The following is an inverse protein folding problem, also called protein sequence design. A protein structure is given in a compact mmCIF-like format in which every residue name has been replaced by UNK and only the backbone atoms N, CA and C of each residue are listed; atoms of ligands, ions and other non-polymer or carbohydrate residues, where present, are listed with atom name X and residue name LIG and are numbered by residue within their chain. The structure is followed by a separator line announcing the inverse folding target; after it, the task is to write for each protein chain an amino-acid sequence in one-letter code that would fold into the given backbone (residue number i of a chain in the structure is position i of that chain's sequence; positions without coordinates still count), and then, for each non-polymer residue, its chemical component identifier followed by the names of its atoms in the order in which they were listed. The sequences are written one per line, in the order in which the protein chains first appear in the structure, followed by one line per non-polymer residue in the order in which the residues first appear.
data_IF_221781096116
#
_entry.id   IF_221781096116
#
_cell.length_a   1.000
_cell.length_b   1.000
_cell.length_c   1.000
_cell.angle_alpha   90.00
_cell.angle_beta   90.00
_cell.angle_gamma   90.00
#
_symmetry.space_group_name_H-M   'P 1'
#
loop_
_entity.id
_entity.type
_entity.pdbx_description
1 polymer ?
#
# COMPACT_ATOMS: atom_id res chain seq x y z
N UNK A 1 -45.02 -36.83 7.26
CA UNK A 1 -44.53 -35.19 7.79
C UNK A 1 -45.17 -34.37 6.91
N UNK A 2 -45.93 -33.19 7.40
CA UNK A 2 -46.79 -32.10 6.30
C UNK A 2 -45.79 -31.04 6.26
N UNK A 3 -45.27 -31.22 4.81
CA UNK A 3 -44.20 -29.97 4.19
C UNK A 3 -44.49 -28.11 4.48
N UNK A 4 -44.00 -27.78 5.44
CA UNK A 4 -44.24 -26.41 6.06
C UNK A 4 -43.19 -25.33 5.27
N UNK A 5 -43.59 -24.15 5.53
CA UNK A 5 -42.71 -22.72 4.65
C UNK A 5 -41.36 -22.28 5.51
N UNK A 6 -41.45 -23.82 6.95
CA UNK A 6 -40.27 -23.52 7.57
C UNK A 6 -38.92 -24.51 7.19
N UNK A 7 -39.07 -25.96 6.60
CA UNK A 7 -38.94 -26.94 6.03
C UNK A 7 -37.96 -25.84 4.61
N UNK A 8 -38.48 -25.06 3.55
CA UNK A 8 -38.16 -24.12 2.56
C UNK A 8 -36.71 -23.20 3.23
N UNK A 9 -37.19 -22.73 3.79
CA UNK A 9 -36.24 -21.81 4.73
C UNK A 9 -35.10 -21.93 5.20
N UNK A 10 -35.23 -23.30 5.29
CA UNK A 10 -34.24 -24.26 6.79
C UNK A 10 -33.18 -24.64 5.58
N UNK A 11 -33.54 -25.41 4.44
CA UNK A 11 -33.23 -25.68 3.08
C UNK A 11 -32.77 -24.72 2.67
N UNK A 12 -32.93 -23.23 2.55
CA UNK A 12 -32.04 -22.07 1.52
C UNK A 12 -31.46 -21.96 2.38
N UNK A 13 -31.29 -21.51 3.62
CA UNK A 13 -30.18 -21.42 5.07
C UNK A 13 -29.15 -22.25 4.92
N UNK A 14 -29.09 -23.70 4.64
CA UNK A 14 -28.28 -24.31 4.54
C UNK A 14 -27.71 -24.31 3.03
N UNK A 15 -27.99 -24.26 2.18
CA UNK A 15 -27.29 -23.82 1.11
C UNK A 15 -26.77 -22.79 0.79
N UNK A 16 -27.02 -21.40 1.41
CA UNK A 16 -26.52 -20.44 1.57
C UNK A 16 -24.69 -20.41 2.39
N UNK A 17 -25.11 -21.38 3.35
CA UNK A 17 -24.18 -21.89 4.06
C UNK A 17 -23.19 -22.59 3.59
N UNK A 18 -23.37 -23.37 2.66
CA UNK A 18 -22.84 -24.22 1.75
C UNK A 18 -21.77 -23.33 1.06
N UNK A 19 -22.90 -22.32 0.43
CA UNK A 19 -21.76 -21.14 -0.68
C UNK A 19 -20.99 -20.65 0.51
N UNK A 20 -21.21 -20.02 1.26
CA UNK A 20 -20.31 -19.44 2.31
C UNK A 20 -19.13 -20.06 2.76
N UNK A 21 -19.34 -21.55 3.05
CA UNK A 21 -18.14 -22.08 3.20
C UNK A 21 -17.27 -22.76 1.98
N UNK A 22 -17.84 -22.94 0.69
CA UNK A 22 -16.79 -22.87 -0.41
C UNK A 22 -16.26 -21.64 -0.65
N UNK A 23 -17.07 -20.51 -0.39
CA UNK A 23 -16.14 -19.19 -1.15
C UNK A 23 -14.85 -18.97 0.04
N UNK A 24 -15.35 -19.35 1.70
CA UNK A 24 -14.36 -19.03 2.37
C UNK A 24 -12.87 -19.93 2.15
N UNK A 25 -13.64 -21.23 1.57
CA UNK A 25 -12.22 -22.14 1.19
C UNK A 25 -11.01 -21.18 0.85
N UNK A 26 -11.51 -20.43 -0.10
CA UNK A 26 -10.46 -19.58 -1.09
C UNK A 26 -10.13 -18.75 -0.61
N UNK A 27 -10.57 -17.94 0.30
CA UNK A 27 -10.13 -16.89 0.80
C UNK A 27 -8.94 -16.87 2.13
N UNK A 28 -8.48 -15.71 2.28
CA UNK A 28 -6.92 -15.72 3.43
C UNK A 28 -7.31 -14.63 4.28
N UNK A 29 -7.00 -13.77 5.47
CA UNK A 29 -6.71 -12.99 5.68
C UNK A 29 -5.82 -12.01 4.83
N UNK A 30 -5.44 -11.93 3.76
CA UNK A 30 -4.89 -11.12 2.87
C UNK A 30 -5.74 -11.26 1.66
N UNK A 31 -7.09 -11.89 1.60
CA UNK A 31 -7.90 -12.12 0.48
C UNK A 31 -9.45 -12.02 0.15
N UNK A 32 -9.48 -11.24 1.05
CA UNK A 32 -11.11 -10.42 0.93
C UNK A 32 -11.12 -9.39 0.75
N UNK A 33 -13.02 -8.59 1.13
CA UNK A 33 -13.22 -7.67 0.29
C UNK A 33 -13.50 -7.43 -1.03
N UNK A 34 -13.17 -6.15 -1.48
CA UNK A 34 -13.22 -5.61 -3.08
C UNK A 34 -12.63 -6.88 -3.87
N UNK A 35 -13.75 -6.98 -5.11
CA UNK A 35 -13.35 -7.92 -6.24
C UNK A 35 -13.73 -7.08 -7.18
N UNK A 36 -12.61 -7.77 -8.44
CA UNK A 36 -13.10 -7.06 -9.57
C UNK A 36 -13.53 -8.21 -10.37
N UNK A 37 -14.42 -7.43 -11.41
CA UNK A 37 -15.62 -8.39 -12.22
C UNK A 37 -15.15 -8.32 -13.40
N UNK A 38 -14.47 -6.91 -14.16
CA UNK A 38 -14.28 -7.01 -15.34
C UNK A 38 -14.57 -5.57 -15.47
N UNK A 39 -15.50 -4.28 -14.87
CA UNK A 39 -15.88 -3.40 -14.70
C UNK A 39 -15.60 -2.51 -13.49
N UNK A 40 -15.00 -1.17 -13.91
CA UNK A 40 -14.13 -0.38 -12.96
C UNK A 40 -15.15 -0.13 -11.89
N UNK A 41 -14.70 -0.70 -10.30
CA UNK A 41 -15.26 -0.28 -9.64
C UNK A 41 -15.34 1.41 -8.96
N UNK A 42 -16.40 1.89 -8.62
CA UNK A 42 -16.63 3.51 -8.09
C UNK A 42 -15.49 3.68 -7.21
N UNK A 43 -14.14 4.24 -7.11
CA UNK A 43 -13.35 4.86 -6.04
C UNK A 43 -14.19 5.16 -4.82
N UNK A 44 -15.19 5.18 -4.59
CA UNK A 44 -16.32 5.30 -3.46
C UNK A 44 -17.25 4.48 -3.61
N UNK A 45 -17.20 3.46 -2.39
CA UNK A 45 -18.56 2.31 -2.71
C UNK A 45 -19.62 3.41 -1.68
N UNK A 46 -18.83 4.42 -0.88
CA UNK A 46 -20.19 5.08 -0.08
C UNK A 46 -19.75 6.29 -0.42
N UNK A 47 -20.94 7.24 -0.47
CA UNK A 47 -21.72 8.55 -0.27
C UNK A 47 -21.72 8.86 0.91
N UNK A 48 -20.81 10.16 1.84
CA UNK A 48 -21.37 10.63 2.68
C UNK A 48 -22.34 12.24 2.66
N UNK A 49 -22.96 12.10 2.74
CA UNK A 49 -23.94 13.59 3.15
C UNK A 49 -24.16 14.44 4.69
N UNK A 50 -24.05 15.29 4.75
CA UNK A 50 -24.21 16.22 6.36
C UNK A 50 -25.10 17.25 5.63
N UNK A 51 -26.49 17.04 6.43
CA UNK A 51 -27.45 17.69 6.68
C UNK A 51 -27.53 18.65 7.35
N UNK A 52 -28.34 20.18 6.88
CA UNK A 52 -28.40 21.52 7.43
C UNK A 52 -28.42 21.42 9.39
N UNK A 53 -29.15 19.95 9.54
CA UNK A 53 -29.56 19.51 11.02
C UNK A 53 -28.23 19.17 11.32
N UNK A 54 -27.17 18.65 11.11
CA UNK A 54 -25.72 18.24 11.28
C UNK A 54 -26.29 16.52 11.58
N UNK A 55 -26.79 16.36 10.62
CA UNK A 55 -27.17 14.89 10.88
C UNK A 55 -26.31 13.73 9.82
N UNK A 56 -25.36 13.23 9.64
CA UNK A 56 -24.61 12.69 9.31
C UNK A 56 -25.59 11.34 8.42
N UNK A 57 -25.33 11.76 7.13
CA UNK A 57 -26.71 10.13 6.55
C UNK A 57 -25.46 9.56 5.52
N UNK A 58 -25.22 8.19 5.61
CA UNK A 58 -23.82 7.96 4.68
C UNK A 58 -24.78 6.63 3.69
N UNK A 59 -24.66 6.65 2.27
CA UNK A 59 -25.18 5.61 1.56
C UNK A 59 -24.48 4.86 1.04
N UNK A 60 -24.68 3.39 0.62
CA UNK A 60 -23.78 2.99 -0.42
C UNK A 60 -24.25 2.88 -1.60
N UNK A 61 -23.13 3.27 -2.70
CA UNK A 61 -23.82 3.27 -3.57
C UNK A 61 -23.23 2.32 -5.08
N UNK A 62 -22.46 1.25 -5.27
CA UNK A 62 -21.81 0.08 -5.42
C UNK A 62 -21.11 -0.37 -4.50
N UNK A 63 -21.37 -1.40 -4.64
CA UNK A 63 -20.06 -2.58 -4.17
C UNK A 63 -20.30 -3.88 -4.85
N UNK A 64 -19.22 -4.42 -4.58
CA UNK A 64 -18.74 -5.83 -4.88
C UNK A 64 -17.85 -6.06 -4.39
N UNK A 65 -18.50 -6.95 -3.48
CA UNK A 65 -16.88 -7.28 -2.13
C UNK A 65 -17.22 -8.74 -1.35
N UNK A 66 -16.51 -9.56 -0.87
CA UNK A 66 -16.83 -10.91 -0.30
C UNK A 66 -16.36 -10.45 1.44
N UNK A 67 -17.19 -10.67 2.04
CA UNK A 67 -16.64 -10.91 3.57
C UNK A 67 -16.02 -11.90 3.93
N UNK A 68 -14.68 -12.06 4.92
CA UNK A 68 -13.93 -13.26 5.13
C UNK A 68 -14.67 -14.41 5.88
N UNK A 69 -16.34 -14.11 6.11
CA UNK A 69 -17.10 -15.18 5.60
C UNK A 69 -17.15 -15.88 4.64
N UNK A 70 -16.95 -15.42 3.61
CA UNK A 70 -17.14 -16.18 2.61
C UNK A 70 -18.72 -15.38 2.33
N UNK A 71 -19.10 -14.38 2.54
CA UNK A 71 -20.47 -14.01 2.01
C UNK A 71 -20.41 -12.83 1.10
N UNK A 72 -21.54 -13.30 -0.33
CA UNK A 72 -21.17 -12.32 -1.18
C UNK A 72 -21.78 -10.63 -1.23
N UNK A 73 -21.34 -9.70 -1.09
CA UNK A 73 -22.25 -8.16 -1.34
C UNK A 73 -21.99 -8.08 -2.76
N UNK A 74 -23.32 -7.95 -3.18
CA UNK A 74 -23.46 -7.41 -4.80
C UNK A 74 -24.47 -5.91 -4.50
N UNK A 75 -24.30 -5.06 -4.82
CA UNK A 75 -25.07 -3.79 -4.96
C UNK A 75 -24.69 -2.79 -6.16
N UNK A 76 -25.32 -2.72 -7.02
CA UNK A 76 -25.32 -1.74 -8.31
C UNK A 76 -26.32 -0.76 -8.33
N UNK A 77 -24.91 0.41 -8.85
CA UNK A 77 -25.48 2.22 -9.16
C UNK A 77 -27.01 2.40 -10.20
N UNK A 78 -26.83 1.52 -11.12
CA UNK A 78 -28.36 1.57 -12.47
C UNK A 78 -29.73 1.14 -11.22
N UNK A 79 -29.55 0.95 -10.13
CA UNK A 79 -30.82 1.56 -9.41
C UNK A 79 -31.57 2.55 -9.19
N UNK A 80 -30.98 2.79 -9.82
CA UNK A 80 -31.47 4.76 -9.37
C UNK A 80 -32.42 5.23 -10.84
N UNK A 81 -32.67 4.56 -11.61
CA UNK A 81 -34.05 4.61 -12.79
C UNK A 81 -34.84 4.07 -12.33
N UNK A 82 -36.21 4.93 -12.64
CA UNK A 82 -37.95 4.57 -11.72
C UNK A 82 -38.79 3.55 -12.19
N UNK A 83 -38.17 2.63 -13.05
CA UNK A 83 -38.83 1.70 -13.37
C UNK A 83 -38.11 0.32 -12.75
N UNK A 84 -37.27 0.36 -12.20
CA UNK A 84 -36.56 -0.83 -11.94
C UNK A 84 -36.13 -0.48 -10.37
N UNK A 85 -36.93 -0.39 -9.19
CA UNK A 85 -36.59 -0.02 -8.04
C UNK A 85 -36.57 -1.45 -7.37
N UNK A 86 -36.31 -2.61 -7.95
CA UNK A 86 -35.56 -3.82 -7.38
C UNK A 86 -34.85 -3.13 -5.93
N UNK A 87 -35.54 -2.93 -4.93
CA UNK A 87 -35.09 -2.53 -3.95
C UNK A 87 -34.64 -3.51 -2.69
N UNK A 88 -33.02 -3.95 -3.12
CA UNK A 88 -32.57 -4.27 -1.92
C UNK A 88 -32.21 -2.63 -1.20
N UNK A 89 -32.94 -2.66 0.23
CA UNK A 89 -32.85 -0.86 0.76
C UNK A 89 -31.41 -0.84 0.97
N UNK A 90 -30.45 -0.28 0.47
CA UNK A 90 -28.84 0.24 0.37
C UNK A 90 -29.01 0.89 1.68
N UNK A 91 -28.16 0.10 2.79
CA UNK A 91 -28.21 0.22 3.90
C UNK A 91 -27.89 1.77 4.39
N UNK A 92 -29.00 2.79 4.82
CA UNK A 92 -28.72 3.90 5.08
C UNK A 92 -28.16 4.48 6.54
N UNK A 93 -26.97 4.39 6.69
CA UNK A 93 -26.98 5.02 8.46
C UNK A 93 -26.92 6.80 8.40
N UNK A 94 -28.45 7.32 9.29
CA UNK A 94 -28.36 8.50 9.34
C UNK A 94 -28.51 8.65 10.63
N UNK A 95 -27.58 9.37 11.75
CA UNK A 95 -27.51 9.87 12.82
C UNK A 95 -26.92 11.14 13.29
N UNK A 96 -27.43 11.50 14.69
CA UNK A 96 -26.83 12.98 14.92
C UNK A 96 -25.19 13.24 15.17
N UNK A 97 -24.74 14.82 14.28
CA UNK A 97 -23.55 14.46 14.49
C UNK A 97 -23.18 14.62 16.22
N UNK A 98 -24.02 15.01 16.84
CA UNK A 98 -23.55 15.11 18.76
C UNK A 98 -23.05 13.72 19.64
N UNK A 99 -23.64 12.07 18.14
CA UNK A 99 -23.51 10.80 18.83
C UNK A 99 -22.05 10.69 18.71
N UNK A 100 -21.33 11.55 17.53
CA UNK A 100 -19.80 11.12 17.49
C UNK A 100 -19.22 11.88 18.29
N UNK A 101 -18.10 11.08 19.27
CA UNK A 101 -17.20 11.25 20.53
C UNK A 101 -16.35 11.97 19.96
N UNK A 102 -15.78 12.72 20.57
CA UNK A 102 -14.83 13.56 20.93
C UNK A 102 -13.97 14.25 19.04
N UNK A 103 -13.40 15.87 19.43
CA UNK A 103 -12.86 16.14 18.75
C UNK A 103 -10.95 15.30 18.15
N UNK A 104 -11.10 14.99 17.20
CA UNK A 104 -10.42 14.18 16.47
C UNK A 104 -10.64 12.74 16.73
N UNK A 105 -11.65 12.43 17.00
CA UNK A 105 -11.96 10.83 16.63
C UNK A 105 -12.44 9.99 15.17
N UNK A 106 -11.40 8.98 14.85
CA UNK A 106 -11.67 8.26 14.27
C UNK A 106 -12.47 7.12 13.73
N UNK A 107 -13.56 7.02 13.03
CA UNK A 107 -14.31 5.96 13.19
C UNK A 107 -14.40 5.34 11.40
N UNK A 108 -14.36 4.15 11.18
CA UNK A 108 -14.32 2.89 10.57
C UNK A 108 -15.99 2.54 9.67
N UNK A 109 -16.23 2.93 8.44
CA UNK A 109 -18.02 2.50 8.14
C UNK A 109 -17.64 0.80 7.63
N UNK A 110 -18.21 0.36 8.63
CA UNK A 110 -18.45 -0.94 8.35
C UNK A 110 -19.50 -1.69 7.45
N UNK A 111 -20.12 -2.53 6.65
CA UNK A 111 -20.65 -3.45 6.23
C UNK A 111 -20.96 -4.48 7.21
N UNK A 112 -22.38 -5.08 7.37
CA UNK A 112 -22.28 -5.85 8.36
C UNK A 112 -23.88 -6.68 7.01
N UNK A 113 -23.60 -8.25 7.01
CA UNK A 113 -24.21 -8.89 5.96
C UNK A 113 -24.88 -9.84 6.86
N UNK A 114 -26.10 -10.17 6.57
CA UNK A 114 -26.48 -10.78 7.69
C UNK A 114 -27.80 -12.15 6.50
N UNK A 115 -26.54 -13.01 6.17
CA UNK A 115 -27.34 -14.58 5.29
C UNK A 115 -28.24 -14.80 5.02
N UNK A 116 -29.12 -14.48 6.59
CA UNK A 116 -30.23 -15.06 7.02
C UNK A 116 -31.42 -14.20 7.53
N UNK A 117 -31.46 -13.22 6.84
CA UNK A 117 -32.32 -12.31 6.79
C UNK A 117 -32.72 -11.49 5.39
N UNK A 118 -33.54 -12.24 4.54
CA UNK A 118 -33.57 -11.71 3.46
C UNK A 118 -34.99 -11.04 2.83
N UNK A 119 -34.24 -10.31 1.75
CA UNK A 119 -34.93 -8.69 1.64
C UNK A 119 -35.39 -9.53 0.18
N UNK A 120 -36.79 -9.55 -0.33
CA UNK A 120 -37.38 -10.01 -2.02
C UNK A 120 -36.68 -8.67 -2.99
N UNK A 121 -35.68 -8.96 -4.17
CA UNK A 121 -35.44 -9.03 -4.85
C UNK A 121 -35.55 -8.85 -6.15
N UNK A 122 -35.33 -8.52 -7.46
CA UNK A 122 -35.03 -8.84 -8.85
C UNK A 122 -36.92 -8.40 -9.64
N UNK A 123 -36.72 -8.19 -11.10
CA UNK A 123 -37.57 -7.54 -11.84
C UNK A 123 -38.53 -8.58 -11.84
N UNK A 124 -39.77 -8.43 -11.34
CA UNK A 124 -41.05 -8.82 -11.28
C UNK A 124 -41.23 -9.49 -12.52
N UNK A 125 -41.76 -10.86 -12.88
CA UNK A 125 -42.36 -11.20 -13.86
C UNK A 125 -43.68 -10.72 -14.15
N UNK A 126 -43.76 -9.65 -15.74
CA UNK A 126 -45.36 -9.72 -16.02
C UNK A 126 -46.00 -11.03 -16.56
N UNK A 127 -45.64 -12.20 -16.75
CA UNK A 127 -46.50 -13.14 -17.00
C UNK A 127 -46.83 -14.10 -15.60
N UNK A 128 -46.19 -13.37 -14.73
CA UNK A 128 -47.14 -13.99 -13.13
C UNK A 128 -47.97 -13.22 -12.46
N UNK A 129 -49.09 -14.04 -12.07
CA UNK A 129 -50.28 -13.99 -11.93
C UNK A 129 -50.20 -13.40 -10.24
N UNK A 130 -49.65 -12.97 -9.99
CA UNK A 130 -49.24 -12.16 -8.82
C UNK A 130 -47.73 -11.62 -9.02
N UNK A 131 -46.99 -10.46 -9.34
CA UNK A 131 -46.12 -9.30 -9.48
C UNK A 131 -45.63 -9.40 -8.20
N UNK A 132 -44.43 -10.35 -7.93
CA UNK A 132 -43.41 -10.30 -7.13
C UNK A 132 -42.20 -10.34 -7.35
N UNK A 133 -41.20 -9.39 -6.59
CA UNK A 133 -39.92 -10.27 -6.63
C UNK A 133 -39.35 -11.49 -7.15
N UNK A 134 -38.92 -11.93 -8.23
CA UNK A 134 -38.20 -13.51 -8.21
C UNK A 134 -37.09 -13.88 -7.20
N UNK A 135 -36.30 -13.39 -6.92
CA UNK A 135 -35.09 -13.22 -5.89
C UNK A 135 -35.21 -12.91 -4.43
N UNK A 136 -34.42 -13.26 -4.04
CA UNK A 136 -34.03 -12.61 -2.60
C UNK A 136 -32.48 -12.52 -2.27
N UNK A 137 -32.11 -11.62 -2.23
CA UNK A 137 -30.72 -10.97 -0.99
C UNK A 137 -30.41 -11.27 -0.13
N UNK A 138 -29.36 -11.39 0.72
CA UNK A 138 -29.31 -11.24 2.01
C UNK A 138 -29.66 -9.27 2.64
N UNK A 139 -29.87 -9.01 3.77
CA UNK A 139 -29.73 -7.77 4.60
C UNK A 139 -28.48 -7.20 4.65
N UNK A 140 -28.26 -5.88 4.70
CA UNK A 140 -27.37 -5.44 5.06
C UNK A 140 -27.25 -4.53 6.21
N UNK A 141 -26.59 -3.93 6.30
CA UNK A 141 -26.82 -2.76 7.54
C UNK A 141 -25.10 -2.30 7.54
N UNK A 142 -25.16 -0.39 7.60
CA UNK A 142 -24.10 -0.09 7.92
C UNK A 142 -24.01 0.73 9.23
N UNK A 143 -22.91 0.42 9.57
CA UNK A 143 -22.44 0.61 11.11
C UNK A 143 -20.82 1.70 11.32
N UNK A 144 -20.73 2.52 12.34
CA UNK A 144 -20.09 3.32 12.31
C UNK A 144 -19.26 2.45 13.79
N UNK A 145 -18.28 1.90 13.78
CA UNK A 145 -16.97 1.63 14.92
C UNK A 145 -15.57 2.74 14.94
N UNK A 146 -15.67 2.57 16.18
CA UNK A 146 -14.43 3.64 16.42
C UNK A 146 -12.99 2.55 16.35
N UNK A 147 -12.22 3.71 15.37
CA UNK A 147 -11.02 2.94 14.78
C UNK A 147 -10.11 2.22 16.07
N UNK A 148 -9.99 3.13 17.20
CA UNK A 148 -9.57 2.80 18.49
C UNK A 148 -10.05 1.52 19.01
N UNK A 149 -11.08 0.77 18.77
CA UNK A 149 -12.03 -0.47 19.46
C UNK A 149 -11.24 -1.50 18.35
N UNK A 150 -11.42 -1.22 16.86
CA UNK A 150 -11.11 -2.25 15.91
C UNK A 150 -9.52 -2.43 16.29
N UNK A 151 -8.07 -2.05 16.57
CA UNK A 151 -7.25 -1.96 16.84
C UNK A 151 -7.04 -3.12 17.82
N UNK A 152 -7.69 -2.52 19.21
CA UNK A 152 -7.72 -3.63 20.27
C UNK A 152 -7.82 -4.82 20.42
N UNK A 153 -8.13 -5.37 18.97
CA UNK A 153 -8.89 -6.22 18.92
C UNK A 153 -10.53 -6.58 19.03
N UNK A 154 -10.63 -5.17 19.59
CA UNK A 154 -12.16 -4.87 19.79
C UNK A 154 -13.18 -4.05 18.58
N UNK A 155 -12.76 -4.94 17.39
CA UNK A 155 -14.34 -5.18 16.16
C UNK A 155 -15.01 -6.39 17.03
N UNK A 156 -14.91 -6.33 18.05
CA UNK A 156 -15.45 -7.17 19.58
C UNK A 156 -16.30 -5.94 20.43
N UNK A 157 -16.68 -4.76 19.67
CA UNK A 157 -17.77 -4.64 19.85
C UNK A 157 -19.07 -5.04 20.55
N UNK A 158 -18.79 -5.66 21.95
CA UNK A 158 -20.54 -5.53 22.86
C UNK A 158 -21.76 -5.78 22.10
N UNK A 159 -21.46 -7.28 21.73
CA UNK A 159 -22.63 -8.21 21.27
C UNK A 159 -22.35 -9.13 22.55
N UNK A 160 -22.72 -8.68 23.55
CA UNK A 160 -23.52 -8.98 25.03
C UNK A 160 -24.38 -9.13 24.68
N UNK A 161 -25.14 -10.14 24.08
CA UNK A 161 -26.35 -10.79 24.21
C UNK A 161 -26.29 -11.57 25.44
N UNK A 162 -27.17 -11.67 27.10
CA UNK A 162 -27.06 -12.33 27.56
C UNK A 162 -26.47 -13.87 28.26
N UNK A 163 -26.69 -14.53 26.99
CA UNK A 163 -26.99 -15.60 26.93
C UNK A 163 -25.33 -16.74 26.24
N UNK A 164 -24.04 -16.41 27.12
CA UNK A 164 -22.78 -16.87 27.03
C UNK A 164 -22.15 -17.47 26.15
N UNK A 165 -22.72 -17.53 24.82
CA UNK A 165 -21.86 -17.73 23.70
C UNK A 165 -21.30 -16.98 22.98
N UNK A 166 -19.61 -17.28 23.50
CA UNK A 166 -18.63 -16.34 22.72
C UNK A 166 -18.85 -16.32 21.24
N UNK A 167 -18.79 -15.51 20.38
CA UNK A 167 -18.71 -15.17 19.25
C UNK A 167 -17.73 -14.63 18.48
N UNK A 168 -16.44 -15.47 18.66
CA UNK A 168 -15.79 -15.65 17.80
C UNK A 168 -16.17 -15.09 15.93
N UNK A 169 -17.01 -15.52 15.77
CA UNK A 169 -17.79 -15.63 14.74
C UNK A 169 -18.51 -14.02 13.81
N UNK A 170 -18.20 -13.34 14.93
CA UNK A 170 -18.79 -12.23 14.66
C UNK A 170 -17.78 -11.16 13.52
N UNK A 171 -16.58 -11.19 13.31
CA UNK A 171 -15.89 -10.91 12.58
C UNK A 171 -16.07 -11.00 11.09
N UNK A 172 -16.87 -12.80 10.88
CA UNK A 172 -16.45 -13.13 9.19
C UNK A 172 -18.34 -12.38 8.35
N UNK A 173 -18.84 -12.02 9.23
CA UNK A 173 -20.28 -10.70 8.78
C UNK A 173 -19.57 -9.65 8.38
N UNK A 174 -18.37 -8.81 9.01
CA UNK A 174 -18.35 -7.41 9.03
C UNK A 174 -17.42 -7.27 7.61
N UNK A 175 -17.24 -6.14 6.97
CA UNK A 175 -16.74 -5.74 6.10
C UNK A 175 -16.12 -3.96 6.01
N UNK A 176 -15.34 -4.05 6.10
CA UNK A 176 -15.15 -2.56 6.39
C UNK A 176 -14.89 -1.80 4.87
N UNK A 177 -15.58 -0.96 4.77
CA UNK A 177 -15.71 -0.32 3.14
C UNK A 177 -15.10 1.31 3.17
N UNK A 178 -14.57 1.78 4.56
CA UNK A 178 -14.18 3.32 4.09
C UNK A 178 -13.93 4.07 5.58
N UNK A 179 -13.09 5.08 5.70
CA UNK A 179 -12.69 5.70 7.32
C UNK A 179 -13.33 7.15 7.09
N UNK A 180 -13.62 7.64 8.25
CA UNK A 180 -14.21 9.19 8.64
C UNK A 180 -13.21 9.75 9.44
N UNK A 181 -13.23 10.70 9.57
CA UNK A 181 -12.64 11.73 10.67
C UNK A 181 -13.53 12.66 11.21
N UNK A 182 -13.67 13.08 12.21
CA UNK A 182 -13.97 14.28 12.62
C UNK A 182 -13.56 14.74 13.11
N UNK A 183 -13.19 16.46 12.85
CA UNK A 183 -12.47 17.73 12.84
C UNK A 183 -13.22 18.91 12.74
N UNK A 184 -13.18 20.05 13.68
CA UNK A 184 -13.64 21.36 13.94
C UNK A 184 -15.15 21.46 13.61
N UNK A 185 -15.98 20.44 14.04
CA UNK A 185 -17.49 20.05 13.74
C UNK A 185 -17.90 19.76 12.54
N UNK A 186 -16.71 19.10 11.86
CA UNK A 186 -17.43 18.38 10.62
C UNK A 186 -16.89 16.58 10.16
N UNK A 187 -17.30 15.85 9.50
CA UNK A 187 -17.25 14.97 9.09
C UNK A 187 -16.62 14.72 7.67
N UNK A 188 -15.35 14.37 7.56
CA UNK A 188 -14.65 14.46 6.55
C UNK A 188 -14.23 12.86 6.30
N UNK A 189 -14.74 12.01 4.75
CA UNK A 189 -13.97 11.22 4.61
C UNK A 189 -12.87 11.12 4.27
N UNK A 190 -12.05 9.77 4.57
CA UNK A 190 -10.64 9.75 4.82
C UNK A 190 -10.60 9.39 3.22
N UNK A 191 -10.10 9.98 2.23
CA UNK A 191 -9.80 9.68 1.44
C UNK A 191 -8.83 9.01 0.44
N UNK A 192 -7.92 9.00 1.16
CA UNK A 192 -6.47 8.07 1.06
C UNK A 192 -7.14 6.58 1.39
N UNK A 193 -7.93 5.87 2.22
CA UNK A 193 -8.08 4.64 2.67
C UNK A 193 -8.78 4.48 1.27
N UNK A 194 -8.05 3.00 1.76
CA UNK A 194 -8.03 1.84 0.45
C UNK A 194 -8.77 0.36 1.38
N UNK A 195 -9.84 0.17 1.63
CA UNK A 195 -10.48 -1.29 1.87
C UNK A 195 -9.99 -2.65 1.29
N UNK A 196 -10.10 -3.23 2.07
CA UNK A 196 -9.74 -4.91 1.94
C UNK A 196 -9.73 -5.15 0.48
N UNK A 197 -9.10 -5.81 -0.17
CA UNK A 197 -9.48 -6.39 -1.82
C UNK A 197 -8.54 -7.73 -1.86
N UNK A 198 -9.46 -8.32 -2.99
CA UNK A 198 -9.19 -9.70 -2.86
C UNK A 198 -8.12 -9.72 -4.20
N UNK A 199 -8.09 -8.48 -4.61
CA UNK A 199 -6.85 -8.04 -5.94
C UNK A 199 -6.65 -6.65 -5.84
N UNK A 200 -5.46 -6.62 -6.94
CA UNK A 200 -5.10 -5.30 -7.34
C UNK A 200 -6.05 -4.34 -7.75
N UNK A 201 -6.57 -5.32 -8.97
CA UNK A 201 -7.56 -4.56 -9.53
C UNK A 201 -8.81 -4.26 -9.09
N UNK A 202 -9.03 -4.37 -7.81
CA UNK A 202 -10.25 -4.17 -7.28
C UNK A 202 -10.62 -2.45 -6.77
N UNK A 203 -9.48 -1.90 -6.72
CA UNK A 203 -9.44 -0.90 -6.35
C UNK A 203 -8.72 0.31 -7.24
N UNK A 204 -8.87 1.30 -7.60
CA UNK A 204 -8.27 2.51 -8.50
C UNK A 204 -6.81 2.46 -7.81
N UNK A 205 -7.17 3.21 -6.76
CA UNK A 205 -5.37 3.45 -5.88
C UNK A 205 -4.31 2.34 -5.75
N UNK A 206 -5.07 0.98 -5.94
CA UNK A 206 -3.84 0.09 -6.43
C UNK A 206 -3.31 0.25 -7.69
N UNK A 207 -4.38 -0.33 -8.67
CA UNK A 207 -4.27 -0.13 -10.13
C UNK A 207 -3.13 1.18 -10.20
N UNK A 208 -3.46 2.17 -9.72
CA UNK A 208 -2.00 3.31 -9.83
C UNK A 208 -0.64 3.12 -9.11
N UNK A 209 -0.99 2.48 -8.05
CA UNK A 209 -0.03 2.05 -6.95
C UNK A 209 1.12 0.66 -7.98
N UNK A 210 0.53 0.16 -8.86
CA UNK A 210 0.70 -1.33 -9.11
C UNK A 210 1.47 -0.68 -10.68
N UNK A 211 0.82 0.10 -11.10
CA UNK A 211 1.79 1.26 -12.79
C UNK A 211 2.77 1.63 -12.10
N UNK A 212 2.86 2.24 -10.63
CA UNK A 212 3.85 2.97 -10.16
C UNK A 212 5.29 2.13 -9.76
N UNK A 213 4.98 1.31 -9.46
CA UNK A 213 5.77 -0.02 -9.11
C UNK A 213 6.33 -0.97 -10.86
N UNK A 214 5.78 -1.26 -11.58
CA UNK A 214 6.01 -1.39 -13.04
C UNK A 214 7.28 -0.17 -13.49
N UNK A 215 7.06 0.84 -13.15
CA UNK A 215 8.00 2.25 -13.75
C UNK A 215 8.71 2.10 -12.54
N UNK A 216 8.85 1.81 -11.68
CA UNK A 216 10.03 1.84 -10.54
C UNK A 216 10.82 0.38 -10.69
N UNK A 217 10.51 -0.64 -10.65
CA UNK A 217 10.98 -2.25 -11.31
C UNK A 217 11.86 -1.89 -12.68
N UNK A 218 11.42 -1.19 -13.44
CA UNK A 218 12.30 -0.92 -14.87
C UNK A 218 13.19 0.03 -14.52
N UNK A 219 12.88 1.13 -14.05
CA UNK A 219 13.94 2.12 -14.16
C UNK A 219 15.30 1.73 -13.02
N UNK A 220 14.99 0.70 -12.08
CA UNK A 220 15.85 0.15 -10.94
C UNK A 220 16.92 -0.47 -11.62
N UNK A 221 16.27 -1.61 -12.49
CA UNK A 221 17.00 -2.32 -13.25
C UNK A 221 17.69 -1.99 -14.32
N UNK A 222 17.29 -0.81 -15.03
CA UNK A 222 18.17 0.01 -15.95
C UNK A 222 19.54 0.72 -15.11
N UNK A 223 19.32 1.16 -13.84
CA UNK A 223 20.24 1.66 -13.01
C UNK A 223 21.35 0.94 -12.49
N UNK A 224 20.58 -0.15 -12.45
CA UNK A 224 21.67 -1.73 -11.60
C UNK A 224 22.36 -1.84 -12.64
N UNK A 225 22.12 -1.99 -14.14
CA UNK A 225 22.77 -2.44 -15.29
C UNK A 225 23.71 -1.57 -15.34
N UNK A 226 23.20 0.10 -15.70
CA UNK A 226 24.71 1.20 -16.09
C UNK A 226 25.16 1.12 -15.57
N UNK A 227 25.33 0.86 -13.61
CA UNK A 227 26.20 1.25 -12.44
C UNK A 227 27.03 -0.14 -12.49
N UNK A 228 26.44 -1.08 -13.10
CA UNK A 228 27.82 -2.16 -13.08
C UNK A 228 28.64 -2.27 -14.56
N UNK A 229 27.98 -1.83 -15.54
CA UNK A 229 28.54 -1.47 -16.27
C UNK A 229 29.61 -0.59 -16.60
N UNK A 230 29.58 0.86 -15.81
CA UNK A 230 30.58 1.31 -15.69
C UNK A 230 31.70 0.98 -14.27
N UNK A 231 31.22 0.33 -13.86
CA UNK A 231 32.44 -0.53 -12.57
C UNK A 231 33.36 -1.53 -13.33
N UNK A 232 32.39 -2.30 -14.12
CA UNK A 232 33.75 -3.13 -15.12
C UNK A 232 34.21 -1.99 -16.53
N UNK A 233 33.59 -1.40 -17.02
CA UNK A 233 34.71 -0.90 -18.29
C UNK A 233 35.10 -0.23 -17.56
N UNK A 234 35.18 0.67 -16.79
CA UNK A 234 36.35 1.60 -16.05
C UNK A 234 37.36 0.84 -14.84
N UNK A 235 37.50 -0.57 -14.82
CA UNK A 235 38.50 -1.21 -14.00
C UNK A 235 38.31 -0.78 -13.03
N UNK A 236 37.38 -0.30 -12.23
CA UNK A 236 37.43 0.57 -10.73
C UNK A 236 37.40 -0.25 -9.96
N UNK A 237 38.89 -0.28 -9.14
CA UNK A 237 39.29 -0.75 -8.03
C UNK A 237 39.49 -0.48 -6.61
N UNK A 238 38.62 0.77 -6.00
CA UNK A 238 38.11 1.41 -4.78
C UNK A 238 37.54 0.31 -4.30
N UNK A 239 37.76 0.40 -3.10
CA UNK A 239 36.54 -0.32 -1.86
C UNK A 239 35.06 0.17 -2.09
N UNK A 240 34.54 1.54 -2.26
CA UNK A 240 33.41 1.72 -2.56
C UNK A 240 32.80 1.35 -3.95
N UNK A 241 33.55 1.07 -5.08
CA UNK A 241 33.50 0.49 -6.19
C UNK A 241 32.81 -0.74 -6.14
N UNK A 242 33.55 -1.64 -5.02
CA UNK A 242 33.71 -2.87 -4.95
C UNK A 242 31.99 -3.09 -4.28
N UNK A 243 31.69 -2.16 -3.30
CA UNK A 243 30.92 -2.36 -2.04
C UNK A 243 29.47 -1.85 -3.33
N UNK A 244 29.56 -0.73 -4.27
CA UNK A 244 28.15 -0.73 -4.73
C UNK A 244 28.02 -1.77 -6.06
N UNK A 245 28.88 -1.82 -6.54
CA UNK A 245 29.03 -3.45 -7.50
C UNK A 245 28.38 -4.16 -6.68
N UNK A 246 28.59 -5.21 -5.57
CA UNK A 246 28.63 -5.73 -5.06
C UNK A 246 26.97 -6.20 -4.77
N UNK A 247 26.14 -4.82 -4.45
CA UNK A 247 24.79 -4.50 -3.70
C UNK A 247 24.08 -4.65 -5.47
N UNK A 248 24.35 -3.93 -6.36
CA UNK A 248 23.72 -3.96 -7.76
C UNK A 248 23.98 -5.22 -8.71
N UNK A 249 25.19 -6.22 -8.57
CA UNK A 249 25.22 -7.35 -8.47
C UNK A 249 24.18 -8.56 -7.77
N UNK A 250 24.13 -8.25 -6.69
CA UNK A 250 22.70 -8.83 -5.68
C UNK A 250 21.60 -8.79 -6.17
N UNK A 251 21.24 -7.09 -6.61
CA UNK A 251 19.98 -6.61 -6.59
C UNK A 251 19.44 -7.34 -8.07
N UNK A 252 20.13 -6.93 -9.04
CA UNK A 252 19.74 -7.28 -11.17
C UNK A 252 18.98 -8.69 -10.58
N UNK A 253 19.26 -10.04 -10.29
CA UNK A 253 18.54 -10.92 -10.17
C UNK A 253 17.32 -11.17 -9.37
N UNK A 254 16.99 -10.06 -8.41
CA UNK A 254 15.98 -10.12 -7.80
C UNK A 254 14.70 -9.28 -8.33
N UNK A 255 15.63 -7.92 -9.19
CA UNK A 255 14.72 -7.22 -9.88
C UNK A 255 14.28 -7.67 -10.93
N UNK A 256 14.75 -8.65 -11.77
CA UNK A 256 14.33 -9.29 -13.21
C UNK A 256 13.48 -9.81 -12.72
N UNK A 257 13.31 -10.99 -11.77
CA UNK A 257 12.22 -11.85 -10.96
C UNK A 257 11.23 -11.06 -10.71
N UNK A 258 10.87 -9.86 -9.44
CA UNK A 258 9.69 -8.81 -9.21
C UNK A 258 9.46 -8.25 -10.68
N UNK A 259 10.39 -7.96 -11.70
CA UNK A 259 9.29 -7.06 -12.50
C UNK A 259 8.48 -8.34 -13.52
N UNK A 260 8.97 -9.19 -13.94
CA UNK A 260 8.37 -9.90 -14.77
C UNK A 260 6.59 -10.34 -13.64
N UNK A 261 7.09 -10.50 -12.64
CA UNK A 261 5.82 -10.62 -11.50
C UNK A 261 4.39 -9.16 -11.44
N UNK A 262 5.33 -8.22 -11.27
CA UNK A 262 4.39 -6.85 -11.60
C UNK A 262 3.34 -7.49 -12.79
N UNK A 263 4.36 -7.60 -13.91
CA UNK A 263 3.66 -7.55 -15.38
C UNK A 263 2.91 -8.86 -15.55
N UNK A 264 3.18 -9.72 -15.22
CA UNK A 264 2.57 -11.06 -15.34
C UNK A 264 1.35 -11.71 -14.14
N UNK A 265 1.03 -11.25 -12.99
CA UNK A 265 0.67 -11.69 -11.59
C UNK A 265 -0.11 -10.81 -10.89
N UNK A 266 0.55 -9.29 -10.26
CA UNK A 266 0.43 -8.69 -10.03
C UNK A 266 -1.00 -8.26 -9.63
N UNK A 267 -1.45 -7.65 -10.67
CA UNK A 267 -2.98 -7.30 -10.92
C UNK A 267 -4.19 -8.18 -9.90
N UNK A 268 -4.24 -9.27 -10.70
CA UNK A 268 -4.72 -10.54 -9.95
C UNK A 268 -4.85 -10.54 -9.00
N UNK A 269 -3.70 -10.42 -8.43
CA UNK A 269 -2.97 -10.89 -6.83
C UNK A 269 -2.98 -10.61 -5.36
N UNK A 270 -3.13 -10.64 -4.20
CA UNK A 270 -4.15 -9.56 -3.31
C UNK A 270 -2.61 -8.38 -3.14
N UNK A 271 -2.96 -7.56 -2.51
CA UNK A 271 -2.31 -6.02 -2.34
C UNK A 271 -0.86 -6.57 -1.61
N UNK A 272 -1.04 -7.44 -1.07
CA UNK A 272 0.13 -8.10 0.19
C UNK A 272 1.30 -8.58 -0.99
N UNK A 273 0.69 -8.92 -1.95
CA UNK A 273 2.02 -9.56 -2.44
C UNK A 273 3.43 -8.23 -3.41
N UNK A 274 2.40 -7.26 -3.69
CA UNK A 274 3.39 -6.18 -4.01
C UNK A 274 3.88 -5.28 -3.11
N UNK A 275 3.44 -5.27 -1.75
CA UNK A 275 3.93 -5.25 -0.58
C UNK A 275 5.05 -5.95 -0.20
N UNK A 276 4.98 -7.55 -0.51
CA UNK A 276 6.09 -8.78 0.32
C UNK A 276 7.13 -8.28 -1.01
N UNK A 277 7.04 -7.87 -2.33
CA UNK A 277 7.79 -7.71 -2.84
C UNK A 277 8.93 -6.52 -3.02
N UNK A 278 8.29 -5.29 -2.94
CA UNK A 278 9.29 -3.82 -1.84
C UNK A 278 9.70 -4.26 -0.98
N UNK A 279 8.89 -5.06 0.24
CA UNK A 279 9.55 -5.46 1.41
C UNK A 279 11.04 -5.88 1.23
N UNK A 280 10.61 -7.51 0.13
CA UNK A 280 11.71 -8.50 0.11
C UNK A 280 13.16 -7.80 -0.42
N UNK A 281 12.78 -6.83 -1.50
CA UNK A 281 13.82 -5.56 -2.07
C UNK A 281 14.65 -5.00 -1.17
N UNK A 282 13.46 -4.32 0.05
CA UNK A 282 14.46 -3.68 0.94
C UNK A 282 15.25 -4.31 2.33
N UNK A 283 14.40 -5.56 2.74
CA UNK A 283 15.29 -6.45 3.08
C UNK A 283 16.63 -6.99 2.58
N UNK A 284 16.70 -7.45 1.28
CA UNK A 284 17.71 -7.58 0.49
C UNK A 284 18.57 -6.96 0.94
N UNK A 285 18.49 -5.10 0.30
CA UNK A 285 19.40 -4.47 0.47
C UNK A 285 20.37 -4.28 1.45
N UNK A 286 18.86 -4.59 2.93
CA UNK A 286 19.49 -4.25 4.14
C UNK A 286 20.80 -5.11 4.67
N UNK A 287 20.68 -6.02 4.40
CA UNK A 287 21.12 -7.28 4.75
C UNK A 287 22.43 -7.75 3.91
N UNK A 288 22.51 -7.17 2.77
CA UNK A 288 23.70 -6.72 1.76
C UNK A 288 24.82 -5.88 2.55
N UNK A 289 23.63 -4.72 2.77
CA UNK A 289 24.79 -3.60 3.81
C UNK A 289 25.60 -3.78 4.99
N UNK A 290 24.57 -4.55 5.83
CA UNK A 290 24.94 -5.40 7.17
C UNK A 290 25.99 -6.75 7.05
N UNK A 291 26.54 -6.88 5.39
CA UNK A 291 27.76 -7.25 5.83
C UNK A 291 29.05 -6.39 5.65
N UNK A 292 28.25 -5.48 5.14
CA UNK A 292 30.07 -4.36 5.15
C UNK A 292 29.90 -3.95 6.29
N UNK A 293 29.41 -4.36 7.49
CA UNK A 293 29.43 -3.51 8.99
C UNK A 293 30.71 -3.22 9.07
N UNK A 294 30.96 -1.54 9.72
CA UNK A 294 32.12 -0.84 10.22
C UNK A 294 32.51 -0.07 9.34
N UNK A 295 33.78 0.57 9.36
CA UNK A 295 34.56 1.51 8.89
C UNK A 295 33.78 2.03 6.93
N UNK A 296 33.88 0.60 6.71
CA UNK A 296 33.57 0.84 5.36
C UNK A 296 31.96 1.32 4.86
N UNK A 297 30.98 0.73 5.82
CA UNK A 297 29.60 0.74 5.91
C UNK A 297 29.47 2.60 6.05
N UNK A 298 30.15 3.37 6.98
CA UNK A 298 30.19 4.21 7.53
C UNK A 298 30.48 5.25 6.16
N UNK A 299 31.93 4.95 5.48
CA UNK A 299 32.05 5.75 4.52
C UNK A 299 31.31 6.02 3.45
N UNK A 300 30.65 4.45 3.18
CA UNK A 300 29.44 4.49 1.79
C UNK A 300 28.50 5.66 2.29
N UNK A 301 28.06 5.32 3.44
CA UNK A 301 27.05 6.53 4.24
C UNK A 301 27.13 7.65 3.77
N UNK A 302 28.65 8.08 4.11
CA UNK A 302 28.85 9.23 4.26
C UNK A 302 28.98 9.98 2.51
N UNK A 303 29.51 9.19 1.64
CA UNK A 303 29.54 9.32 0.50
C UNK A 303 28.05 9.29 -0.16
N UNK A 304 27.17 8.55 0.22
CA UNK A 304 25.78 9.00 -0.01
C UNK A 304 25.35 10.38 0.51
N UNK A 305 25.34 10.83 1.51
CA UNK A 305 25.48 11.95 1.85
C UNK A 305 25.91 13.27 1.05
N UNK A 306 27.06 13.11 0.90
CA UNK A 306 27.93 14.12 -0.08
C UNK A 306 27.40 14.13 -1.40
N UNK A 307 27.11 12.82 -2.29
CA UNK A 307 26.93 12.82 -3.43
C UNK A 307 25.75 12.66 -3.79
N UNK A 308 25.06 12.09 -3.07
CA UNK A 308 23.62 11.80 -3.49
C UNK A 308 22.69 12.49 -2.98
N UNK A 309 22.92 13.70 -2.00
CA UNK A 309 22.35 14.18 -0.92
C UNK A 309 20.95 13.94 -0.75
N UNK A 310 21.76 12.48 0.45
CA UNK A 310 20.82 12.15 0.95
C UNK A 310 21.11 12.63 2.77
N UNK A 311 19.77 12.22 3.39
CA UNK A 311 19.93 13.02 4.79
C UNK A 311 20.87 12.05 5.38
N UNK A 312 21.53 12.16 6.50
CA UNK A 312 22.16 10.98 7.45
C UNK A 312 21.09 10.46 7.78
N UNK A 313 21.57 9.11 8.30
CA UNK A 313 20.52 8.39 8.63
C UNK A 313 19.06 7.96 8.08
N UNK A 314 18.66 9.11 6.95
CA UNK A 314 17.29 8.72 6.44
C UNK A 314 17.50 7.35 5.64
N UNK A 315 18.32 6.68 5.31
CA UNK A 315 18.86 5.55 4.42
C UNK A 315 18.26 4.44 5.56
N UNK A 316 19.01 3.97 7.05
CA UNK A 316 18.92 3.29 7.27
C UNK A 316 17.21 3.54 8.10
N UNK A 317 16.96 4.84 8.39
CA UNK A 317 14.88 4.26 8.73
C UNK A 317 14.51 4.42 7.88
N UNK A 318 14.48 4.46 6.37
CA UNK A 318 13.36 3.95 4.91
C UNK A 318 13.42 2.57 5.31
N UNK A 319 15.00 1.84 4.63
CA UNK A 319 15.26 0.79 5.00
C UNK A 319 14.58 -0.47 6.08
N UNK A 320 14.38 0.56 7.50
CA UNK A 320 13.80 -0.64 8.31
C UNK A 320 12.47 -0.66 8.62
N UNK A 321 11.80 0.72 8.19
CA UNK A 321 10.70 0.19 8.09
C UNK A 321 10.29 -0.26 7.10
N UNK A 322 10.56 -0.03 5.62
CA UNK A 322 10.18 -1.11 4.84
C UNK A 322 10.34 -2.28 5.07
N UNK A 323 11.56 -2.77 5.67
CA UNK A 323 11.54 -4.29 5.56
C UNK A 323 10.94 -4.71 7.27
N UNK A 324 10.33 -3.89 7.79
CA UNK A 324 9.82 -4.50 8.99
C UNK A 324 8.26 -3.79 8.83
N UNK A 325 8.00 -3.84 7.40
CA UNK A 325 6.17 -3.49 7.40
C UNK A 325 5.22 -4.55 8.16
N UNK A 326 4.15 -4.57 8.18
CA UNK A 326 3.27 -4.82 9.12
C UNK A 326 2.08 -4.51 8.05
N UNK A 327 1.60 -5.59 7.29
CA UNK A 327 0.59 -5.30 6.25
C UNK A 327 -0.66 -6.23 7.44
N UNK A 328 -1.62 -4.38 7.27
CA UNK A 328 -2.82 -5.21 8.14
C UNK A 328 -3.96 -4.66 6.60
N UNK A 329 -4.67 -5.86 6.26
CA UNK A 329 -5.30 -6.08 5.46
C UNK A 329 -6.95 -5.09 5.25
N UNK A 330 -7.04 -4.79 6.76
CA UNK A 330 -8.03 -3.69 7.28
C UNK A 330 -7.66 -2.20 6.65
N UNK A 331 -6.51 -1.80 6.96
CA UNK A 331 -5.59 -0.45 6.40
C UNK A 331 -4.79 -0.53 5.43
N UNK A 332 -4.96 -0.89 3.40
CA UNK A 332 -4.06 -1.22 3.11
C UNK A 332 -2.75 -0.02 2.96
N UNK A 333 -3.51 1.40 3.28
CA UNK A 333 -2.45 2.58 2.56
C UNK A 333 -1.73 2.77 3.59
N UNK A 334 -1.50 2.30 4.69
CA UNK A 334 -0.74 2.14 5.74
C UNK A 334 0.60 1.64 5.22
N UNK A 335 0.31 0.60 4.57
CA UNK A 335 1.44 -0.55 4.38
C UNK A 335 2.23 0.54 2.71
N UNK A 336 1.50 0.76 1.53
CA UNK A 336 1.88 1.80 0.63
C UNK A 336 2.32 2.84 1.38
N UNK A 337 2.18 3.42 2.13
CA UNK A 337 3.18 4.84 2.45
C UNK A 337 3.89 4.45 2.42
N UNK A 338 4.74 3.36 3.33
CA UNK A 338 5.75 3.14 3.92
C UNK A 338 6.78 2.43 2.34
N UNK A 339 5.83 1.63 1.83
CA UNK A 339 6.88 1.14 0.32
C UNK A 339 6.68 2.61 -0.28
N UNK A 340 6.09 3.30 -0.61
CA UNK A 340 6.28 4.85 -1.59
C UNK A 340 7.58 5.23 -1.24
N UNK A 341 7.91 5.58 0.31
CA UNK A 341 8.95 6.10 1.06
C UNK A 341 10.21 5.68 0.40
N UNK A 342 10.17 3.98 0.65
CA UNK A 342 11.49 3.42 0.37
C UNK A 342 11.42 3.47 -1.07
N UNK A 343 10.46 2.93 -2.47
CA UNK A 343 10.73 3.04 -3.49
C UNK A 343 11.07 4.25 -4.29
N UNK A 344 10.35 5.49 -3.27
CA UNK A 344 10.92 6.80 -4.20
C UNK A 344 12.08 7.34 -3.64
N UNK A 345 12.86 6.79 -2.56
CA UNK A 345 14.04 6.62 -1.67
C UNK A 345 15.19 6.07 -2.83
N UNK A 346 14.83 5.48 -2.74
CA UNK A 346 15.82 3.91 -3.74
C UNK A 346 16.19 4.42 -5.23
N UNK A 347 15.27 5.03 -5.53
CA UNK A 347 14.71 5.30 -6.69
C UNK A 347 15.94 6.68 -7.02
N UNK A 348 15.75 7.90 -6.40
CA UNK A 348 16.66 8.95 -6.51
C UNK A 348 17.93 8.35 -5.81
N UNK A 349 18.31 7.39 -4.94
CA UNK A 349 19.57 7.07 -5.05
C UNK A 349 20.33 6.77 -5.90
N UNK A 350 19.53 5.72 -6.48
CA UNK A 350 20.75 4.69 -7.48
C UNK A 350 20.35 5.45 -8.79
N UNK A 351 19.54 5.99 -8.99
CA UNK A 351 19.58 7.26 -10.24
C UNK A 351 20.91 8.06 -10.34
N UNK A 352 20.71 9.05 -8.71
CA UNK A 352 21.97 9.72 -8.81
C UNK A 352 23.16 8.71 -8.34
N UNK A 353 23.49 7.73 -8.13
CA UNK A 353 24.56 6.97 -8.30
C UNK A 353 24.99 6.71 -9.72
N UNK A 354 23.54 6.31 -10.77
CA UNK A 354 24.08 5.87 -12.16
C UNK A 354 24.32 7.29 -12.71
N UNK A 355 23.83 8.54 -12.65
CA UNK A 355 24.46 9.43 -13.06
C UNK A 355 25.96 9.72 -13.19
N UNK A 356 26.48 9.64 -11.95
CA UNK A 356 27.89 9.52 -11.68
C UNK A 356 28.61 9.10 -13.16
N UNK A 357 29.89 9.57 -13.07
CA UNK A 357 30.43 8.53 -14.20
C UNK A 357 31.72 8.34 -13.37
N UNK A 358 31.79 8.28 -11.94
CA UNK A 358 33.29 7.91 -11.24
C UNK A 358 32.45 7.56 -9.93
N UNK A 359 32.67 6.38 -8.98
CA UNK A 359 31.97 5.73 -8.18
C UNK A 359 33.33 5.81 -7.29
N UNK A 360 33.52 7.08 -6.12
CA UNK A 360 34.22 7.33 -5.20
C UNK A 360 35.32 8.67 -5.29
N UNK A 361 36.00 9.12 -4.50
CA UNK A 361 36.67 10.10 -4.19
C UNK A 361 38.04 9.97 -5.17
N UNK A 362 37.79 10.48 -6.41
CA UNK A 362 39.24 10.67 -7.29
C UNK A 362 40.31 11.27 -7.06
N UNK A 363 41.42 10.40 -6.98
CA UNK A 363 42.84 10.57 -6.34
C UNK A 363 42.70 11.82 -7.27
N UNK A 364 43.04 12.96 -6.46
CA UNK A 364 43.87 14.52 -6.91
C UNK A 364 45.38 14.09 -7.40
N UNK A 365 45.21 13.92 -8.75
CA UNK A 365 46.56 13.94 -9.18
C UNK A 365 47.24 15.44 -8.89
N UNK A 366 47.78 15.49 -7.11
CA UNK A 366 49.23 16.43 -7.05
C UNK A 366 49.88 16.62 -7.67
N UNK A 367 50.12 17.00 -8.79
CA UNK A 367 51.24 17.55 -9.51
C UNK A 367 52.02 18.84 -9.03
N UNK A 368 52.46 18.54 -7.75
CA UNK A 368 53.25 19.41 -7.23
C UNK A 368 54.72 19.94 -8.18
N UNK A 369 54.39 20.90 -9.66
CA UNK A 369 55.12 21.64 -9.83
C UNK A 369 56.23 22.82 -9.08
N UNK A 370 56.89 22.15 -8.09
CA UNK A 370 57.93 23.61 -7.72
C UNK A 370 59.03 23.40 -8.62
N UNK A 371 58.11 24.81 -9.31
CA UNK A 371 59.70 25.71 -10.33
C UNK A 371 60.94 25.57 -9.45
N UNK A 372 61.98 25.02 -10.05
CA UNK A 372 63.47 25.45 -9.48
C UNK A 372 63.51 26.93 -10.55
N UNK A 373 63.38 27.59 -10.03
CA UNK A 373 64.77 28.13 -10.82
C UNK A 373 65.65 28.01 -10.97
N UNK A 374 66.17 27.21 -12.18
CA UNK A 374 67.79 27.25 -12.59
C UNK A 374 68.25 28.12 -12.84
N UNK A 375 68.74 29.00 -12.08
CA UNK A 375 69.71 29.75 -12.38
C UNK A 375 70.82 29.65 -13.18
N UNK A 376 70.93 29.87 -14.22
CA UNK A 376 72.60 29.59 -14.87
C UNK A 376 73.68 30.24 -14.47
N UNK A 377 74.89 29.43 -13.46
CA UNK A 377 75.92 30.39 -13.27
C UNK A 377 77.27 30.12 -14.88
N UNK A 378 77.25 31.51 -14.88
CA UNK A 378 78.53 31.94 -15.49
C UNK A 378 77.98 33.35 -15.79
N UNK A 379 78.71 34.88 -15.16
CA UNK A 379 79.84 35.41 -15.35
C UNK A 379 79.88 36.82 -14.37
N UNK A 380 81.41 36.31 -14.22
CA UNK A 380 81.88 37.70 -13.35
C UNK A 380 82.41 38.77 -14.42
N UNK A 381 81.99 39.76 -13.47
CA UNK A 381 83.24 40.89 -13.81
C UNK A 381 84.22 41.31 -12.58
N UNK A 382 85.21 41.30 -12.55
CA UNK A 382 86.41 41.99 -11.52
C UNK A 382 85.89 43.07 -11.25
N UNK A 383 86.70 43.32 -9.90
CA UNK A 383 87.19 44.51 -9.62
C UNK A 383 86.04 45.76 -9.21
N UNK A 384 85.90 46.29 -8.29
CA UNK A 384 86.84 47.42 -7.54
C UNK A 384 87.08 48.07 -6.29
N UNK A 385 87.65 47.90 -5.59
CA UNK A 385 87.70 47.99 -3.84
C UNK A 385 86.89 49.84 -3.69
N UNK A 386 86.43 49.62 -2.52
CA UNK A 386 86.58 51.04 -1.46
C UNK A 386 85.61 50.95 -0.38
N UNK A 387 85.78 50.93 0.66
CA UNK A 387 86.73 51.78 1.72
C UNK A 387 85.08 52.56 2.24
N UNK A 388 85.29 52.15 3.74
CA UNK A 388 84.09 53.30 4.78
C UNK A 388 82.94 52.90 4.75
N UNK A 389 82.05 52.20 5.61
CA UNK A 389 82.70 52.39 7.45
C UNK A 389 81.34 51.63 8.01
N UNK A 390 82.04 52.04 9.36
CA UNK A 390 80.97 51.79 10.63
C UNK A 390 79.90 50.15 10.43
#
# INVERSE_FOLDING_TARGET
MKINKDHFRADQHANHWQQAMHSRALLSETCYGLFYTGEPQPMRPIVITTDNQQQVAMRLLACQAITPGGHLVYVREDSVTAEDRITATIPGLSMPYAQLAAADAEYAIVLTVNPYHRVPTGRPDVEESQLRPPFTAPAFELQLVECRDMRSGGGRSDGVRSDGVRSEKAGDLFLPLGRIRVSEGRVLPDEDYIPPCTSVAAHPALTEWHAGLEQFYGLMESYVLRILQKTVQKNQQNDLAAVVGDLCTTMGPYLAGEYQRVLLEYRSQPPVRMVSGVAGLARLLKNRLDVYTGGLKDELLNYFAEWCTIQQGEWESVMTAASTVRYDHADIRAALRQMDAFTGFTLRLFASLAALEYIGKKREAGIFVKEHLVVPAEELPARRRSFLAD
#
